data_IF_601437555047
#
_entry.id   IF_601437555047
#
_cell.length_a   1.000
_cell.length_b   1.000
_cell.length_c   1.000
_cell.angle_alpha   90.00
_cell.angle_beta   90.00
_cell.angle_gamma   90.00
#
_symmetry.space_group_name_H-M   'P 1'
#
loop_
_entity.id
_entity.type
_entity.pdbx_description
1 polymer ?
#
# COMPACT_ATOMS: atom_id res chain seq x y z
N UNK A 1 18.15 0.34 -17.28
CA UNK A 1 16.47 0.09 -17.27
C UNK A 1 16.05 -1.24 -18.00
N UNK A 2 14.99 -1.59 -17.06
CA UNK A 2 14.00 -3.01 -17.72
C UNK A 2 13.28 -2.51 -18.34
N UNK A 3 13.31 -2.87 -19.86
CA UNK A 3 12.13 -2.78 -20.79
C UNK A 3 11.02 -3.45 -20.48
N UNK A 4 10.06 -2.40 -20.76
CA UNK A 4 8.75 -2.30 -20.14
C UNK A 4 7.99 -3.24 -21.17
N UNK A 5 7.69 -4.49 -21.15
CA UNK A 5 7.05 -5.57 -22.01
C UNK A 5 5.52 -4.39 -22.75
N UNK A 6 5.83 -4.35 -24.62
CA UNK A 6 4.56 -4.52 -24.59
C UNK A 6 3.52 -5.85 -25.28
N UNK A 7 2.73 -5.36 -25.44
CA UNK A 7 1.33 -6.36 -25.66
C UNK A 7 0.37 -5.83 -26.87
N UNK A 8 0.22 -7.56 -27.44
CA UNK A 8 -0.63 -6.60 -28.88
C UNK A 8 -2.80 -7.22 -28.24
N UNK A 9 -3.16 -6.60 -28.53
CA UNK A 9 -4.29 -6.93 -28.24
C UNK A 9 -5.48 -6.80 -30.36
N UNK A 10 -5.76 -8.35 -30.48
CA UNK A 10 -6.74 -8.21 -31.11
C UNK A 10 -8.09 -7.46 -30.59
N UNK A 11 -8.70 -6.69 -31.55
CA UNK A 11 -10.00 -5.68 -31.52
C UNK A 11 -10.80 -5.85 -32.73
N UNK A 12 -12.19 -5.44 -33.00
CA UNK A 12 -12.85 -5.06 -33.81
C UNK A 12 -12.28 -4.49 -34.72
N UNK A 13 -11.57 -3.39 -34.36
CA UNK A 13 -11.05 -2.33 -34.96
C UNK A 13 -9.84 -2.34 -35.68
N UNK A 14 -9.08 -2.97 -35.21
CA UNK A 14 -7.77 -3.72 -35.38
C UNK A 14 -7.11 -3.98 -34.19
N UNK A 15 -5.47 -3.93 -34.36
CA UNK A 15 -4.33 -3.87 -33.72
C UNK A 15 -4.08 -2.81 -33.03
N UNK A 16 -4.06 -3.22 -31.25
CA UNK A 16 -3.93 -2.37 -30.20
C UNK A 16 -2.76 -2.78 -29.72
N UNK A 17 -1.60 -1.76 -29.27
CA UNK A 17 -0.35 -1.88 -28.94
C UNK A 17 -0.71 -1.03 -27.47
N UNK A 18 -0.35 -2.10 -25.98
CA UNK A 18 0.17 -1.32 -24.89
C UNK A 18 0.90 -1.87 -24.39
N UNK A 19 1.33 -0.91 -23.51
CA UNK A 19 2.45 -1.56 -22.35
C UNK A 19 1.84 -2.64 -21.37
N UNK A 20 2.63 -3.41 -20.99
CA UNK A 20 1.80 -4.21 -20.28
C UNK A 20 1.15 -3.38 -18.93
N UNK A 21 2.01 -2.38 -18.51
CA UNK A 21 0.81 -1.81 -16.78
C UNK A 21 -0.83 -1.26 -17.86
N UNK A 22 -0.49 -0.52 -18.78
CA UNK A 22 -1.62 0.03 -19.20
C UNK A 22 -2.85 -1.23 -19.45
N UNK A 23 -2.14 -2.25 -19.91
CA UNK A 23 -3.22 -3.27 -20.30
C UNK A 23 -3.26 -4.16 -19.22
N UNK A 24 -3.22 -4.30 -17.93
CA UNK A 24 -3.29 -4.60 -16.43
C UNK A 24 -4.23 -3.72 -16.02
N UNK A 25 -4.11 -2.49 -16.16
CA UNK A 25 -5.18 -1.29 -15.82
C UNK A 25 -6.62 -1.03 -16.38
N UNK A 26 -6.59 -1.74 -17.67
CA UNK A 26 -7.91 -2.12 -18.51
C UNK A 26 -8.92 -3.08 -17.54
N UNK A 27 -8.14 -4.02 -17.10
CA UNK A 27 -8.85 -4.92 -15.63
C UNK A 27 -8.45 -4.51 -14.23
N UNK A 28 -8.48 -3.15 -14.29
CA UNK A 28 -8.70 -2.75 -12.89
C UNK A 28 -7.41 -2.71 -12.01
N UNK A 29 -6.09 -3.65 -12.44
CA UNK A 29 -4.97 -4.26 -11.86
C UNK A 29 -4.18 -2.48 -11.73
N UNK A 30 -3.94 -1.85 -10.59
CA UNK A 30 -2.83 -1.37 -10.03
C UNK A 30 -1.68 -2.16 -9.72
N UNK A 31 -0.18 -1.54 -10.11
CA UNK A 31 0.95 -2.08 -9.64
C UNK A 31 1.90 -1.41 -8.49
N UNK A 32 1.81 -2.28 -7.16
CA UNK A 32 3.19 -1.07 -6.91
C UNK A 32 4.43 -1.58 -6.45
N UNK A 33 5.18 -2.16 -7.21
CA UNK A 33 6.39 -2.88 -7.32
C UNK A 33 7.84 -2.07 -7.07
N UNK A 34 7.66 -0.84 -6.11
CA UNK A 34 9.02 -0.30 -5.98
C UNK A 34 8.44 0.24 -4.56
N UNK A 35 9.97 1.40 -4.12
CA UNK A 35 9.52 1.94 -3.01
C UNK A 35 8.71 3.61 -3.07
N UNK A 36 8.22 3.74 -2.21
CA UNK A 36 6.89 4.18 -2.60
C UNK A 36 7.97 6.13 -2.07
N UNK A 37 7.70 6.74 -3.29
CA UNK A 37 8.00 8.32 -3.60
C UNK A 37 6.41 8.81 -3.89
N UNK A 38 7.19 10.34 -4.23
CA UNK A 38 5.70 11.01 -4.51
C UNK A 38 5.28 10.93 -6.28
N UNK A 39 6.27 10.13 -6.74
CA UNK A 39 6.12 10.02 -8.74
C UNK A 39 4.85 8.43 -8.65
N UNK A 40 5.46 7.24 -7.80
CA UNK A 40 4.76 6.56 -7.66
C UNK A 40 3.11 7.01 -6.91
N UNK A 41 3.08 7.37 -5.80
CA UNK A 41 1.84 8.35 -5.11
C UNK A 41 0.83 9.06 -6.17
N UNK A 42 1.57 10.03 -7.57
CA UNK A 42 0.75 10.68 -8.20
C UNK A 42 0.62 9.64 -9.18
N UNK A 43 0.85 8.72 -9.34
CA UNK A 43 1.07 8.14 -10.84
C UNK A 43 -0.47 6.44 -10.24
N UNK A 44 -0.08 6.07 -8.56
CA UNK A 44 -1.52 5.39 -8.05
C UNK A 44 -2.67 5.74 -7.69
N UNK A 45 -2.38 7.28 -7.57
CA UNK A 45 -3.70 8.38 -7.03
C UNK A 45 -4.82 8.11 -8.09
N UNK A 46 -3.68 8.89 -9.50
CA UNK A 46 -4.34 9.39 -10.99
C UNK A 46 -5.05 7.99 -11.46
N UNK A 47 -4.07 6.63 -11.12
CA UNK A 47 -5.14 5.29 -11.41
C UNK A 47 -6.36 5.11 -11.01
N UNK A 48 -6.31 5.05 -9.77
CA UNK A 48 -7.48 5.18 -8.88
C UNK A 48 -8.44 6.37 -9.21
N UNK A 49 -7.76 7.31 -9.25
CA UNK A 49 -9.38 8.34 -9.78
C UNK A 49 -9.93 8.07 -11.17
N UNK A 50 -9.00 7.52 -12.39
CA UNK A 50 -9.55 7.54 -13.46
C UNK A 50 -10.45 6.06 -13.56
N UNK A 51 -9.94 4.91 -12.60
CA UNK A 51 -10.69 3.75 -12.63
C UNK A 51 -12.05 4.15 -11.62
N UNK A 52 -12.17 4.86 -10.75
CA UNK A 52 -13.18 5.82 -9.94
C UNK A 52 -14.52 5.97 -11.02
N UNK A 53 -13.62 6.83 -12.05
CA UNK A 53 -14.18 7.92 -12.62
C UNK A 53 -14.85 6.52 -14.15
N UNK A 54 -14.19 5.55 -14.36
CA UNK A 54 -14.82 4.84 -15.38
C UNK A 54 -16.05 3.76 -14.77
N UNK A 55 -15.94 3.62 -13.68
CA UNK A 55 -17.02 2.45 -13.11
C UNK A 55 -16.53 2.41 -11.21
N UNK A 56 -17.70 2.88 -11.21
CA UNK A 56 -17.39 3.52 -9.80
C UNK A 56 -18.03 2.21 -8.49
N UNK A 57 -18.42 1.03 -8.98
CA UNK A 57 -19.18 -0.05 -8.39
C UNK A 57 -18.22 -1.32 -8.91
N UNK A 58 -17.28 -1.23 -9.76
CA UNK A 58 -16.36 -2.57 -9.66
C UNK A 58 -15.04 -2.35 -8.81
N UNK A 59 -15.26 -3.28 -8.15
CA UNK A 59 -14.04 -3.41 -7.23
C UNK A 59 -12.13 -3.08 -8.32
N UNK A 60 -11.64 -2.66 -7.58
CA UNK A 60 -9.88 -2.04 -7.72
C UNK A 60 -9.15 -3.39 -7.27
N UNK A 61 -8.14 -3.92 -7.80
CA UNK A 61 -6.89 -4.86 -7.42
C UNK A 61 -5.76 -3.73 -7.18
N UNK A 62 -4.85 -3.80 -6.21
CA UNK A 62 -3.79 -3.09 -5.94
C UNK A 62 -2.83 -4.31 -5.68
N UNK A 63 -1.41 -4.99 -6.52
CA UNK A 63 -0.61 -5.97 -5.95
C UNK A 63 0.46 -5.07 -6.13
N UNK A 64 1.06 -5.70 -4.76
CA UNK A 64 2.18 -4.94 -3.86
C UNK A 64 3.56 -5.91 -3.74
N UNK A 65 4.16 -5.04 -3.77
CA UNK A 65 5.88 -5.70 -3.77
C UNK A 65 6.77 -4.53 -3.64
N UNK A 66 6.35 -3.83 -2.16
CA UNK A 66 7.31 -2.79 -1.98
C UNK A 66 8.09 -2.30 0.01
N UNK A 67 9.07 -2.20 -0.08
CA UNK A 67 9.67 -2.03 1.09
C UNK A 67 9.06 -0.75 1.92
N UNK A 68 7.64 -0.30 0.99
CA UNK A 68 7.53 1.05 1.78
C UNK A 68 8.20 2.51 1.12
N UNK A 69 8.12 3.49 2.05
CA UNK A 69 8.89 4.16 1.87
C UNK A 69 8.23 6.08 2.36
N UNK A 70 7.97 7.23 1.54
CA UNK A 70 7.93 8.36 1.78
C UNK A 70 6.03 8.27 2.86
N UNK A 71 6.31 8.40 3.98
CA UNK A 71 5.23 8.78 4.40
C UNK A 71 3.92 9.83 4.00
N UNK A 72 4.21 11.20 3.61
CA UNK A 72 3.26 11.56 2.84
C UNK A 72 3.00 10.96 1.70
N UNK A 73 3.76 10.44 0.84
CA UNK A 73 3.45 10.10 -0.45
C UNK A 73 2.10 8.60 -0.22
N UNK A 74 2.65 7.87 1.05
CA UNK A 74 1.80 6.80 1.18
C UNK A 74 0.92 7.19 1.53
N UNK A 75 0.71 7.85 2.46
CA UNK A 75 -1.02 8.68 3.01
C UNK A 75 -1.77 9.22 1.77
N UNK A 76 -0.90 9.67 0.66
CA UNK A 76 -1.98 10.16 -0.38
C UNK A 76 -2.73 9.28 -1.31
N UNK A 77 -1.70 8.18 -0.96
CA UNK A 77 -2.33 6.67 -1.63
C UNK A 77 -3.54 6.22 -0.52
N UNK A 78 -3.08 6.19 0.49
CA UNK A 78 -4.24 5.45 1.65
C UNK A 78 -5.66 6.23 1.75
N UNK A 79 -5.20 7.36 1.81
CA UNK A 79 -6.66 8.31 1.76
C UNK A 79 -7.16 8.47 0.47
N UNK A 80 -6.90 8.04 -0.79
CA UNK A 80 -7.47 8.01 -1.84
C UNK A 80 -8.22 6.89 -1.86
N UNK A 81 -7.90 5.41 -1.48
CA UNK A 81 -8.65 4.26 -1.42
C UNK A 81 -9.43 4.46 -0.54
N UNK A 82 -9.21 5.27 0.78
CA UNK A 82 -10.48 5.24 1.73
C UNK A 82 -11.40 6.57 0.71
N UNK A 83 -11.50 7.32 0.34
CA UNK A 83 -11.76 8.31 -0.04
C UNK A 83 -12.81 7.90 -1.53
N UNK A 84 -12.15 6.91 -2.48
CA UNK A 84 -13.20 6.77 -3.74
C UNK A 84 -14.07 5.57 -3.36
N UNK A 85 -15.14 5.16 -3.62
CA UNK A 85 -16.36 4.63 -3.79
C UNK A 85 -16.09 2.93 -4.37
N UNK A 86 -15.42 2.28 -5.03
CA UNK A 86 -15.22 1.40 -5.60
C UNK A 86 -14.60 0.82 -4.24
N UNK A 87 -14.56 -0.71 -4.04
CA UNK A 87 -13.83 -1.72 -3.18
C UNK A 87 -12.11 -1.41 -3.44
N UNK A 88 -11.40 -1.17 -2.89
CA UNK A 88 -9.94 -1.54 -3.03
C UNK A 88 -9.47 -2.96 -2.80
N UNK A 89 -9.25 -4.36 -3.68
CA UNK A 89 -8.69 -5.52 -2.88
C UNK A 89 -7.32 -5.16 -3.04
N UNK A 90 -6.28 -5.77 -2.16
CA UNK A 90 -5.03 -5.69 -1.85
C UNK A 90 -4.48 -6.65 -1.25
N UNK A 91 -3.28 -7.00 -2.58
CA UNK A 91 -2.38 -8.55 -2.67
C UNK A 91 -1.20 -8.06 -2.45
N UNK A 92 -0.70 -8.60 -0.87
CA UNK A 92 0.68 -8.84 -1.28
C UNK A 92 1.56 -9.96 -1.63
N UNK A 93 2.23 -9.47 -2.94
CA UNK A 93 2.92 -10.80 -3.69
C UNK A 93 4.50 -10.46 -3.69
N UNK A 94 5.31 -11.00 -2.60
CA UNK A 94 6.60 -11.29 -2.57
C UNK A 94 6.83 -10.34 -0.63
N UNK A 95 7.26 -8.76 -0.75
CA UNK A 95 7.09 -7.91 0.45
C UNK A 95 5.96 -7.06 0.24
N UNK A 96 5.21 -6.92 1.80
CA UNK A 96 4.91 -5.82 2.00
C UNK A 96 5.48 -4.61 3.19
N UNK A 97 6.35 -3.63 3.01
CA UNK A 97 6.96 -3.76 4.41
C UNK A 97 6.66 -2.11 4.87
N UNK A 98 6.44 -1.75 5.96
CA UNK A 98 6.71 -0.12 6.45
C UNK A 98 5.04 0.16 5.83
N UNK A 99 4.91 1.33 5.07
CA UNK A 99 4.14 2.13 4.35
C UNK A 99 3.19 1.16 3.34
N UNK A 100 4.68 0.32 2.90
CA UNK A 100 3.48 -1.22 1.75
C UNK A 100 2.73 -1.97 2.48
N UNK A 101 3.04 -2.02 3.73
CA UNK A 101 2.18 -2.46 4.86
C UNK A 101 0.81 -1.95 5.05
N UNK A 102 0.93 -1.16 5.30
CA UNK A 102 0.05 0.03 5.79
C UNK A 102 -1.14 -0.05 4.10
N UNK A 103 -0.77 0.26 3.34
CA UNK A 103 -1.63 0.06 2.08
C UNK A 103 -2.11 -1.31 1.67
N UNK A 104 -1.72 -2.51 2.14
CA UNK A 104 -1.79 -3.65 2.18
C UNK A 104 -3.27 -3.71 3.16
N UNK A 105 -3.13 -3.29 4.60
CA UNK A 105 -3.89 -2.96 5.10
C UNK A 105 -4.88 -2.02 5.16
N UNK A 106 -4.47 -1.21 4.23
CA UNK A 106 -6.14 -0.03 3.64
C UNK A 106 -7.49 -0.71 2.59
N UNK A 107 -6.78 -2.61 2.51
CA UNK A 107 -7.93 -2.49 1.45
C UNK A 107 -9.21 -3.04 2.40
N UNK A 108 -10.14 -3.08 1.91
CA UNK A 108 -11.75 -3.42 2.03
C UNK A 108 -11.84 -4.48 2.38
N UNK A 109 -12.41 -4.47 3.83
CA UNK A 109 -12.85 -5.53 5.32
C UNK A 109 -13.00 -6.96 3.86
N UNK A 110 -12.08 -8.42 4.01
CA UNK A 110 -12.41 -9.18 3.20
C UNK A 110 -11.79 -8.97 1.68
N UNK A 111 -10.97 -8.16 1.49
CA UNK A 111 -10.45 -8.26 0.31
C UNK A 111 -9.21 -8.02 0.29
N UNK A 112 -8.08 -7.92 1.30
CA UNK A 112 -6.63 -7.97 2.34
C UNK A 112 -6.09 -9.46 1.48
N UNK A 113 -5.29 -9.24 0.96
CA UNK A 113 -4.30 -11.04 1.07
C UNK A 113 -3.03 -10.87 0.83
N UNK A 114 -2.73 -12.15 1.04
CA UNK A 114 -1.13 -12.41 0.63
C UNK A 114 -1.08 -13.77 -0.14
N UNK A 115 0.12 -13.46 -0.57
CA UNK A 115 0.64 -15.02 -1.34
C UNK A 115 1.41 -15.57 -0.60
N UNK A 116 1.09 -16.84 -0.28
CA UNK A 116 2.02 -17.87 0.54
C UNK A 116 3.18 -17.92 1.21
N UNK A 117 4.14 -17.26 0.21
CA UNK A 117 5.52 -16.94 -0.14
C UNK A 117 5.79 -15.68 0.49
N UNK A 118 4.43 -14.31 0.79
CA UNK A 118 5.10 -13.13 1.23
C UNK A 118 5.29 -13.31 2.58
N UNK A 119 5.83 -12.06 2.68
CA UNK A 119 6.38 -11.88 4.36
C UNK A 119 6.09 -10.24 4.27
N UNK A 120 5.77 -9.75 5.29
CA UNK A 120 5.01 -8.54 5.94
C UNK A 120 5.40 -8.34 6.95
N UNK A 121 6.18 -6.34 7.12
CA UNK A 121 6.76 -6.08 7.89
C UNK A 121 6.49 -4.43 8.35
N UNK A 122 5.78 -4.59 9.55
CA UNK A 122 5.69 -3.51 10.52
C UNK A 122 6.64 -2.51 11.54
N UNK A 123 6.55 -1.40 10.90
CA UNK A 123 7.34 -1.27 12.02
C UNK A 123 7.42 0.93 12.24
N UNK A 124 7.73 1.35 13.66
CA UNK A 124 7.83 2.88 13.65
C UNK A 124 8.04 3.55 12.45
N UNK A 125 7.83 5.23 11.59
CA UNK A 125 8.63 5.62 11.25
C UNK A 125 9.89 6.03 11.44
N UNK A 126 10.58 6.16 10.79
CA UNK A 126 11.76 6.34 10.58
C UNK A 126 11.92 8.10 10.36
N UNK A 127 12.79 8.81 10.84
CA UNK A 127 13.02 9.95 10.41
C UNK A 127 14.31 10.62 11.22
N UNK A 128 14.73 12.12 10.93
CA UNK A 128 16.01 12.77 11.77
C UNK A 128 15.80 13.85 11.13
N UNK A 129 16.39 14.81 11.38
CA UNK A 129 16.69 16.41 11.40
C UNK A 129 18.29 16.93 12.12
N UNK A 130 18.70 17.78 11.41
CA UNK A 130 19.57 18.65 11.23
C UNK A 130 19.13 20.28 11.72
N UNK A 131 19.39 20.52 12.93
CA UNK A 131 19.25 22.64 12.57
C UNK A 131 19.40 22.97 14.03
N UNK A 132 18.54 24.15 14.36
CA UNK A 132 18.47 24.51 15.52
C UNK A 132 17.45 23.81 16.61
N UNK A 133 18.45 24.00 17.69
CA UNK A 133 17.46 22.84 18.79
C UNK A 133 15.67 23.40 18.75
N UNK A 134 14.98 24.60 18.35
CA UNK A 134 13.51 24.73 17.77
C UNK A 134 13.29 23.78 16.70
N UNK A 135 13.87 23.93 15.78
CA UNK A 135 13.52 22.55 14.71
C UNK A 135 13.91 21.25 14.96
N UNK A 136 14.84 21.26 15.87
CA UNK A 136 15.29 19.49 16.30
C UNK A 136 13.92 19.08 17.07
N UNK A 137 12.91 19.80 17.70
CA UNK A 137 11.96 19.64 18.78
C UNK A 137 10.77 19.84 17.83
N UNK A 138 10.83 20.66 17.23
CA UNK A 138 9.70 20.72 16.05
C UNK A 138 9.52 19.45 15.38
N UNK A 139 10.28 18.94 14.75
CA UNK A 139 10.37 17.34 14.42
C UNK A 139 10.18 16.37 15.18
N UNK A 140 11.00 16.17 16.47
CA UNK A 140 10.78 15.08 16.98
C UNK A 140 9.55 14.91 17.45
N UNK A 141 8.42 15.96 17.69
CA UNK A 141 6.94 15.88 18.04
C UNK A 141 6.16 15.63 16.77
N UNK A 142 6.86 16.15 15.47
CA UNK A 142 6.24 15.26 14.46
C UNK A 142 6.23 14.08 14.20
N UNK A 143 7.22 13.80 14.32
CA UNK A 143 7.55 11.89 14.11
C UNK A 143 7.04 11.32 15.26
N UNK A 144 6.86 11.62 16.56
CA UNK A 144 5.95 11.04 17.50
C UNK A 144 4.38 11.25 17.25
N UNK A 145 3.83 12.09 17.32
CA UNK A 145 2.84 12.19 16.69
C UNK A 145 2.62 10.71 15.49
N UNK A 146 3.14 11.14 14.18
CA UNK A 146 2.72 10.06 13.32
C UNK A 146 3.36 8.92 13.78
N UNK A 147 3.71 8.54 14.48
CA UNK A 147 4.06 6.97 15.27
C UNK A 147 2.87 6.76 15.73
N UNK A 148 2.52 7.71 16.54
CA UNK A 148 1.02 7.45 17.21
C UNK A 148 -0.39 7.30 16.25
N UNK A 149 -0.08 7.83 15.50
CA UNK A 149 -1.01 7.86 14.29
C UNK A 149 -1.15 6.70 13.46
N UNK A 150 -0.05 6.08 12.96
CA UNK A 150 0.49 4.55 12.01
C UNK A 150 -0.22 3.88 13.50
N UNK A 151 -0.08 3.76 14.28
CA UNK A 151 0.25 2.52 15.36
C UNK A 151 -1.56 2.45 15.26
N UNK A 152 -2.24 3.56 16.02
CA UNK A 152 -4.12 3.86 15.92
C UNK A 152 -4.30 3.16 14.84
N UNK A 153 -4.11 3.70 13.15
CA UNK A 153 -4.25 3.18 12.03
C UNK A 153 -4.24 1.37 12.21
N UNK A 154 -3.32 0.97 12.17
CA UNK A 154 -3.19 -0.40 12.54
C UNK A 154 -3.55 -1.09 13.43
N UNK A 155 -3.99 -0.44 14.63
CA UNK A 155 -4.71 -1.01 15.87
C UNK A 155 -6.27 -1.14 15.20
N UNK A 156 -6.74 0.29 14.48
CA UNK A 156 -8.36 -0.38 14.11
C UNK A 156 -8.74 -1.17 12.53
N UNK A 157 -7.65 -0.83 11.96
CA UNK A 157 -7.75 -2.28 11.16
C UNK A 157 -7.05 -3.74 11.20
N UNK A 158 -6.76 -4.32 12.30
CA UNK A 158 -6.37 -5.25 12.78
C UNK A 158 -7.18 -5.69 13.92
N UNK A 159 -8.05 -4.93 14.52
CA UNK A 159 -8.69 -4.90 15.99
C UNK A 159 -7.64 -5.38 17.27
N UNK A 160 -6.34 -5.12 16.95
CA UNK A 160 -5.52 -5.36 17.75
C UNK A 160 -5.41 -4.34 18.71
N UNK A 161 -4.96 -4.53 20.15
CA UNK A 161 -4.47 -3.19 21.17
C UNK A 161 -3.94 -2.57 20.85
N UNK A 162 -3.95 -1.07 20.57
CA UNK A 162 -2.84 -0.20 20.37
C UNK A 162 -1.91 -0.04 21.39
N UNK A 163 -1.43 -0.60 22.39
CA UNK A 163 -0.80 -1.07 23.17
C UNK A 163 0.37 -2.14 22.48
N UNK A 164 -0.15 -2.90 22.10
CA UNK A 164 0.29 -4.30 21.26
C UNK A 164 0.96 -3.74 20.14
N UNK A 165 0.26 -3.23 18.97
CA UNK A 165 0.65 -2.39 17.94
C UNK A 165 1.96 -1.41 18.24
N UNK A 166 1.66 -0.43 19.40
CA UNK A 166 2.95 0.48 19.54
C UNK A 166 4.48 -0.66 20.14
N UNK A 167 4.15 -1.82 20.98
CA UNK A 167 5.45 -2.64 21.18
C UNK A 167 5.69 -3.51 20.19
N UNK A 168 5.38 -3.76 18.79
CA UNK A 168 4.93 -4.32 17.88
C UNK A 168 6.14 -3.61 16.78
N UNK A 169 5.59 -2.81 16.73
CA UNK A 169 6.73 -1.57 15.76
C UNK A 169 7.29 -0.75 16.28
N UNK A 170 7.67 -1.03 17.66
CA UNK A 170 9.00 -0.69 17.98
C UNK A 170 10.23 -0.94 17.32
N UNK A 171 10.48 -2.04 16.63
CA UNK A 171 11.40 -2.58 16.00
C UNK A 171 10.77 -2.95 14.56
N UNK A 172 11.43 -3.47 13.76
CA UNK A 172 11.01 -4.41 12.17
C UNK A 172 10.15 -5.60 12.78
N UNK A 173 9.27 -5.67 12.25
CA UNK A 173 8.09 -6.55 12.89
C UNK A 173 7.69 -7.80 11.64
N UNK A 174 8.69 -8.49 11.67
CA UNK A 174 8.44 -9.52 10.00
C UNK A 174 6.90 -10.68 10.69
N UNK A 175 6.51 -10.85 9.53
CA UNK A 175 5.40 -11.65 9.54
C UNK A 175 5.11 -12.58 8.83
N UNK A 176 5.15 -13.99 8.27
CA UNK A 176 4.91 -14.78 7.40
C UNK A 176 3.29 -14.40 6.92
N UNK A 177 2.81 -14.96 5.72
CA UNK A 177 1.42 -14.42 5.14
C UNK A 177 0.78 -15.01 6.30
N UNK A 178 1.02 -16.00 7.26
CA UNK A 178 -0.02 -16.74 7.97
C UNK A 178 -0.19 -16.06 9.14
N UNK A 179 1.29 -15.29 9.83
CA UNK A 179 1.51 -14.90 10.87
C UNK A 179 0.49 -13.32 10.55
N UNK A 180 0.71 -12.85 9.70
CA UNK A 180 -0.05 -11.52 9.16
C UNK A 180 -1.70 -11.80 9.20
N UNK A 181 -1.85 -12.96 8.40
CA UNK A 181 -3.58 -13.06 8.46
C UNK A 181 -3.77 -13.26 10.15
N UNK A 182 -3.34 -14.05 11.30
CA UNK A 182 -3.30 -14.28 12.43
C UNK A 182 -3.75 -13.03 13.48
N UNK A 183 -2.72 -12.03 12.53
CA UNK A 183 -2.41 -10.90 13.19
C UNK A 183 -3.91 -9.75 12.77
N UNK A 184 -4.09 -10.06 11.72
CA UNK A 184 -5.26 -9.26 11.17
C UNK A 184 -4.66 -7.87 9.96
N UNK A 185 -3.54 -8.41 8.87
CA UNK A 185 -2.96 -7.61 8.67
C UNK A 185 -4.27 -8.06 7.05
N UNK A 186 -4.42 -9.03 6.95
CA UNK A 186 -4.71 -9.79 5.69
C UNK A 186 -6.02 -10.42 6.10
N UNK A 187 -6.69 -10.38 5.07
CA UNK A 187 -7.83 -11.42 5.82
C UNK A 187 -8.12 -12.79 4.63
N UNK A 188 -7.18 -13.35 4.22
CA UNK A 188 -6.96 -14.73 3.81
C UNK A 188 -5.75 -14.65 2.66
N UNK A 189 -5.22 -15.99 2.80
CA UNK A 189 -3.98 -16.59 2.01
C UNK A 189 -4.48 -16.79 0.55
N UNK A 190 -4.15 -16.60 -0.84
CA UNK A 190 -4.56 -17.08 -2.27
C UNK A 190 -3.31 -17.62 -2.69
N UNK A 191 -3.49 -18.79 -3.25
CA UNK A 191 -2.80 -19.45 -3.94
C UNK A 191 -2.94 -20.93 -4.23
#
# INVERSE_FOLDING_TARGET
>A
MNAIPYVIEQTKLGERSYDIYSRLLKDRIIMIGQEINDQVASSVVAQLLFLTAEDAEKDISIYINSPGGSTSAGFAILDTINYIKPDVQTICIGLAASFGALLLLSGAEGKRFALPNSEIMIHQPLGGTQGQATEIEISARRILKLKEHINQIIADKTGQPVEKVANDTERDYFMSAEEAKAYGIVDGIIG
#
